data_IF_093069843332
#
_entry.id   IF_093069843332
#
_cell.length_a   1.000
_cell.length_b   1.000
_cell.length_c   1.000
_cell.angle_alpha   90.00
_cell.angle_beta   90.00
_cell.angle_gamma   90.00
#
_symmetry.space_group_name_H-M   'P 1'
#
loop_
_entity.id
_entity.type
_entity.pdbx_description
1 polymer ?
#
# COMPACT_ATOMS: atom_id res chain seq x y z
N UNK A 1 10.92 29.12 -2.58
CA UNK A 1 10.54 27.59 -2.41
C UNK A 1 11.04 26.47 -2.24
N UNK A 2 11.08 26.07 -0.55
CA UNK A 2 11.94 25.02 -0.21
C UNK A 2 12.01 23.70 -1.54
N UNK A 3 12.66 23.33 -1.95
CA UNK A 3 12.95 21.76 -2.76
C UNK A 3 13.38 20.79 -2.05
N UNK A 4 13.64 20.89 -0.42
CA UNK A 4 14.11 20.04 0.05
C UNK A 4 12.99 19.40 0.84
N UNK A 5 11.61 19.79 0.89
CA UNK A 5 10.47 18.60 1.27
C UNK A 5 10.07 17.60 0.85
N UNK A 6 10.33 16.96 -0.48
CA UNK A 6 9.92 16.14 -1.66
C UNK A 6 10.99 14.66 -0.92
N UNK A 7 12.49 15.44 -0.90
CA UNK A 7 13.35 14.56 -0.75
C UNK A 7 13.51 13.93 1.05
N UNK A 8 13.11 14.35 1.85
CA UNK A 8 12.96 14.07 3.16
C UNK A 8 11.34 13.06 3.18
N UNK A 9 10.12 13.33 2.58
CA UNK A 9 9.23 12.28 2.72
C UNK A 9 9.83 10.89 1.61
N UNK A 10 10.43 10.88 0.82
CA UNK A 10 10.93 9.78 -0.04
C UNK A 10 11.89 8.88 0.82
N UNK A 11 13.04 9.15 1.47
CA UNK A 11 14.06 8.65 2.38
C UNK A 11 13.29 8.15 3.61
N UNK A 12 12.13 8.36 4.21
CA UNK A 12 11.39 8.01 5.55
C UNK A 12 10.65 6.78 4.90
N UNK A 13 10.40 5.94 4.07
CA UNK A 13 10.06 4.89 3.67
C UNK A 13 10.74 3.92 4.32
N UNK A 14 9.46 2.89 4.67
CA UNK A 14 9.75 1.56 5.94
C UNK A 14 11.09 1.33 5.69
N UNK A 15 12.08 0.66 4.66
CA UNK A 15 12.86 0.24 4.15
C UNK A 15 14.02 1.13 4.46
N UNK A 16 14.46 2.43 3.99
CA UNK A 16 15.15 3.45 5.01
C UNK A 16 15.30 3.50 6.65
N UNK A 17 13.60 3.31 7.00
CA UNK A 17 13.97 3.59 8.60
C UNK A 17 14.36 2.57 9.66
N UNK A 18 14.07 1.31 8.73
CA UNK A 18 14.82 -0.06 9.25
C UNK A 18 16.55 0.22 8.99
N UNK A 19 16.75 0.46 7.91
CA UNK A 19 18.01 0.22 7.50
C UNK A 19 18.63 1.64 8.26
N UNK A 20 18.35 2.72 8.27
CA UNK A 20 18.80 3.87 9.21
C UNK A 20 19.21 3.45 10.63
N UNK A 21 18.21 2.95 11.39
CA UNK A 21 17.90 2.26 12.21
C UNK A 21 19.20 1.07 13.12
N UNK A 22 19.28 0.33 12.13
CA UNK A 22 20.32 -0.72 11.79
C UNK A 22 21.46 0.07 12.10
N UNK A 23 22.09 1.16 11.32
CA UNK A 23 23.35 2.13 11.10
C UNK A 23 23.77 2.53 12.47
N UNK A 24 22.71 3.46 12.57
CA UNK A 24 22.38 3.90 13.93
C UNK A 24 23.23 3.35 15.06
N UNK A 25 22.25 2.26 15.15
CA UNK A 25 22.42 1.49 16.20
C UNK A 25 22.52 -0.09 16.57
N UNK A 26 23.57 -0.45 15.41
CA UNK A 26 23.62 -1.68 15.03
C UNK A 26 25.03 -2.11 16.48
N UNK A 27 25.54 -0.98 16.23
CA UNK A 27 26.99 -1.31 17.34
C UNK A 27 26.14 -0.96 18.58
N UNK A 28 25.24 -1.07 18.90
CA UNK A 28 24.89 -1.15 20.44
C UNK A 28 24.57 -2.39 21.52
N UNK A 29 24.90 -2.65 22.30
CA UNK A 29 24.81 -4.48 22.87
C UNK A 29 23.39 -4.57 23.29
N UNK A 30 22.22 -3.82 23.05
CA UNK A 30 20.93 -4.08 23.31
C UNK A 30 20.29 -4.65 22.05
N UNK A 31 21.01 -4.27 21.01
CA UNK A 31 20.45 -4.22 19.34
C UNK A 31 20.55 -5.54 18.77
N UNK A 32 19.08 -5.86 18.61
CA UNK A 32 19.15 -7.72 18.11
C UNK A 32 20.11 -7.45 16.93
N UNK A 33 20.99 -8.17 16.95
CA UNK A 33 22.31 -8.59 15.49
C UNK A 33 21.39 -9.86 14.88
N UNK A 34 21.57 -9.77 13.54
CA UNK A 34 21.24 -10.37 12.58
C UNK A 34 21.53 -12.06 12.80
N UNK A 35 22.64 -11.87 13.10
CA UNK A 35 23.45 -13.46 12.84
C UNK A 35 22.25 -14.22 14.10
N UNK A 36 22.04 -13.40 15.71
CA UNK A 36 21.24 -14.14 16.36
C UNK A 36 20.10 -14.46 15.90
N UNK A 37 19.55 -14.48 14.29
CA UNK A 37 18.51 -15.02 13.83
C UNK A 37 18.92 -15.78 12.43
N UNK A 38 19.72 -15.79 12.28
CA UNK A 38 20.53 -16.66 11.23
C UNK A 38 20.50 -16.34 9.77
N UNK A 39 19.69 -14.68 10.12
CA UNK A 39 19.82 -14.02 8.45
C UNK A 39 21.12 -12.92 8.07
N UNK A 40 20.99 -13.37 6.76
CA UNK A 40 22.58 -12.49 6.26
C UNK A 40 21.79 -10.93 5.67
N UNK A 41 22.41 -9.70 5.50
CA UNK A 41 22.56 -8.68 5.47
C UNK A 41 21.58 -8.46 4.08
N UNK A 42 21.91 -9.31 3.41
CA UNK A 42 20.97 -9.40 1.75
C UNK A 42 20.17 -10.32 1.93
N UNK A 43 19.57 -10.82 2.57
CA UNK A 43 17.99 -11.87 2.94
C UNK A 43 17.24 -10.73 3.70
N UNK A 44 17.61 -9.66 4.28
CA UNK A 44 16.91 -8.64 5.21
C UNK A 44 16.49 -8.09 3.95
N UNK A 45 18.02 -7.50 3.60
CA UNK A 45 17.40 -6.10 2.29
C UNK A 45 16.38 -6.82 0.97
N UNK A 46 16.16 -7.98 0.66
CA UNK A 46 15.66 -8.43 0.13
C UNK A 46 13.86 -8.70 0.59
N UNK A 47 14.22 -8.86 1.83
CA UNK A 47 12.75 -8.55 2.48
C UNK A 47 12.16 -7.17 2.76
N UNK A 48 13.35 -6.39 3.22
CA UNK A 48 12.38 -5.04 3.06
C UNK A 48 12.47 -4.56 1.40
N UNK A 49 12.86 -4.74 0.58
CA UNK A 49 12.38 -4.25 -0.58
C UNK A 49 11.51 -4.92 -1.38
N UNK A 50 11.42 -6.10 -0.98
CA UNK A 50 10.03 -7.02 -1.08
C UNK A 50 8.50 -6.08 -0.62
N UNK A 51 8.90 -6.30 0.63
CA UNK A 51 7.25 -5.54 1.63
C UNK A 51 7.42 -3.95 1.27
N UNK A 52 8.46 -2.95 0.86
CA UNK A 52 8.30 -1.82 0.84
C UNK A 52 7.44 -1.73 -0.30
N UNK A 53 7.85 -2.75 -2.17
CA UNK A 53 7.32 -2.95 -3.09
C UNK A 53 5.38 -3.57 -2.73
N UNK A 54 5.69 -3.93 -1.87
CA UNK A 54 4.14 -4.10 -1.59
C UNK A 54 2.99 -3.33 -0.93
N UNK A 55 3.87 -2.51 -0.08
CA UNK A 55 3.16 -1.13 0.95
C UNK A 55 2.97 -0.10 -0.39
N UNK A 56 4.20 0.24 -1.65
CA UNK A 56 3.35 1.03 -2.15
C UNK A 56 2.99 0.75 -3.65
N UNK A 57 2.38 -0.42 -3.64
CA UNK A 57 0.98 -0.98 -4.49
C UNK A 57 0.26 0.13 -4.61
N UNK A 58 -0.17 0.19 -3.33
CA UNK A 58 -1.37 1.26 -2.59
C UNK A 58 -0.90 2.86 -3.53
N UNK A 59 0.22 2.88 -3.92
CA UNK A 59 0.48 4.41 -4.15
C UNK A 59 0.49 5.33 -3.39
N UNK A 60 1.19 6.48 -3.68
CA UNK A 60 0.95 7.66 -2.68
C UNK A 60 -0.54 8.43 -2.53
N UNK A 61 -0.87 9.04 -1.71
CA UNK A 61 -1.93 9.44 -1.33
C UNK A 61 -2.40 10.38 -2.42
N UNK A 62 -1.63 11.25 -3.06
CA UNK A 62 -1.88 11.99 -4.62
C UNK A 62 -2.76 11.28 -5.10
N UNK A 63 -2.10 9.72 -5.74
CA UNK A 63 -2.33 9.18 -6.72
C UNK A 63 -3.30 8.23 -6.52
N UNK A 64 -3.65 8.13 -5.01
CA UNK A 64 -4.84 7.88 -4.64
C UNK A 64 -5.93 8.62 -4.57
N UNK A 65 -5.77 9.65 -4.57
CA UNK A 65 -7.01 11.05 -4.55
C UNK A 65 -6.96 11.16 -5.93
N UNK A 66 -6.02 10.77 -7.11
CA UNK A 66 -6.53 10.87 -8.14
C UNK A 66 -7.21 10.25 -8.94
N UNK A 67 -6.80 8.83 -8.78
CA UNK A 67 -7.23 7.73 -9.45
C UNK A 67 -9.12 7.27 -8.39
N UNK A 68 -9.29 7.74 -7.39
CA UNK A 68 -10.22 8.01 -6.45
C UNK A 68 -11.49 8.75 -7.40
N UNK A 69 -10.64 10.16 -7.54
CA UNK A 69 -11.48 10.94 -8.33
C UNK A 69 -11.72 10.36 -9.91
N UNK A 70 -11.05 10.06 -10.41
CA UNK A 70 -11.52 9.43 -12.22
C UNK A 70 -13.01 8.19 -11.33
N UNK A 71 -12.53 6.92 -10.72
CA UNK A 71 -13.80 6.21 -10.22
C UNK A 71 -14.79 7.16 -10.26
N UNK A 72 -14.78 8.42 -9.38
CA UNK A 72 -16.40 9.08 -9.51
C UNK A 72 -17.11 9.87 -10.21
N UNK A 73 -15.87 9.51 -11.18
CA UNK A 73 -16.50 10.27 -12.57
C UNK A 73 -17.19 9.87 -13.19
N UNK A 74 -16.80 8.43 -13.96
CA UNK A 74 -17.39 7.25 -14.19
C UNK A 74 -18.83 7.47 -14.33
N UNK A 75 -19.58 7.26 -13.25
CA UNK A 75 -20.55 7.04 -12.99
C UNK A 75 -21.26 8.25 -14.05
N UNK A 76 -20.86 9.18 -13.92
CA UNK A 76 -21.37 10.61 -14.27
C UNK A 76 -21.33 10.49 -16.06
N UNK A 77 -20.22 10.13 -16.13
CA UNK A 77 -19.66 10.04 -17.75
C UNK A 77 -20.78 8.96 -17.95
N UNK A 78 -21.11 8.00 -17.51
CA UNK A 78 -21.88 6.67 -18.26
C UNK A 78 -23.59 7.52 -18.10
N UNK A 79 -23.71 8.26 -17.55
CA UNK A 79 -25.03 9.05 -17.65
C UNK A 79 -24.83 10.21 -18.72
N UNK A 80 -23.72 10.55 -18.88
CA UNK A 80 -24.09 11.43 -20.07
C UNK A 80 -24.00 10.87 -21.71
N UNK A 81 -23.74 9.47 -21.49
CA UNK A 81 -23.85 8.82 -23.23
C UNK A 81 -25.74 8.94 -23.81
N UNK A 82 -26.43 9.00 -22.20
CA UNK A 82 -28.06 8.87 -22.81
C UNK A 82 -28.50 9.87 -23.33
N UNK A 83 -29.42 9.90 -24.36
CA UNK A 83 -30.61 10.88 -23.92
C UNK A 83 -31.05 11.85 -23.41
N UNK A 84 -31.27 12.71 -23.54
CA UNK A 84 -32.08 13.45 -22.46
C UNK A 84 -33.96 13.23 -22.52
N UNK A 85 -34.01 12.46 -22.88
CA UNK A 85 -35.55 11.94 -22.83
C UNK A 85 -35.58 10.64 -22.27
N UNK A 86 -34.43 9.55 -21.81
CA UNK A 86 -34.04 8.41 -21.31
C UNK A 86 -35.13 8.45 -19.96
N UNK A 87 -35.04 7.69 -19.71
CA UNK A 87 -36.33 7.31 -18.86
C UNK A 87 -35.95 7.32 -17.19
N UNK A 88 -34.20 7.41 -17.52
CA UNK A 88 -33.20 7.35 -16.64
C UNK A 88 -33.80 9.08 -15.90
N UNK A 89 -33.74 9.83 -16.41
CA UNK A 89 -33.69 11.07 -15.93
C UNK A 89 -35.21 11.75 -15.85
N UNK A 90 -36.11 10.29 -15.40
CA UNK A 90 -37.03 10.99 -15.06
C UNK A 90 -37.59 11.95 -13.79
N UNK A 91 -36.77 11.79 -12.28
CA UNK A 91 -36.56 12.36 -11.66
C UNK A 91 -35.71 13.74 -11.45
N UNK A 92 -35.34 14.32 -13.21
CA UNK A 92 -34.80 15.46 -13.42
C UNK A 92 -33.44 15.15 -13.38
N UNK A 93 -32.82 15.38 -14.57
CA UNK A 93 -31.23 15.46 -14.49
C UNK A 93 -30.30 15.78 -13.39
N UNK A 94 -30.49 17.17 -12.85
CA UNK A 94 -30.04 17.27 -11.63
C UNK A 94 -29.92 16.42 -10.45
N UNK A 95 -30.81 15.31 -10.43
CA UNK A 95 -30.88 14.52 -9.35
C UNK A 95 -29.90 13.45 -9.58
N UNK A 96 -30.54 13.09 -10.96
CA UNK A 96 -29.89 12.30 -11.55
C UNK A 96 -28.35 12.22 -11.38
N UNK A 97 -27.48 13.03 -11.82
CA UNK A 97 -26.31 13.63 -11.52
C UNK A 97 -26.45 13.45 -10.13
N UNK A 98 -26.32 14.19 -8.83
CA UNK A 98 -26.12 13.97 -7.75
C UNK A 98 -26.42 12.44 -7.26
N UNK A 99 -27.04 11.54 -7.76
CA UNK A 99 -27.37 10.34 -7.33
C UNK A 99 -25.79 9.64 -7.85
N UNK A 100 -25.80 9.83 -9.18
CA UNK A 100 -24.58 9.26 -9.71
C UNK A 100 -23.19 9.58 -9.08
N UNK A 101 -23.06 10.66 -8.23
CA UNK A 101 -21.68 11.20 -8.09
C UNK A 101 -21.90 10.24 -6.89
N UNK A 102 -22.59 10.56 -5.92
CA UNK A 102 -23.28 9.68 -4.94
C UNK A 102 -22.09 7.51 -4.99
N UNK A 103 -22.86 7.27 -5.37
CA UNK A 103 -22.93 5.86 -6.19
C UNK A 103 -20.95 5.98 -6.97
N UNK A 104 -20.84 6.94 -7.39
CA UNK A 104 -19.30 7.13 -7.62
C UNK A 104 -18.29 6.79 -6.79
N UNK A 105 -18.61 8.05 -5.58
CA UNK A 105 -18.03 8.11 -4.18
C UNK A 105 -17.94 6.50 -3.49
N UNK A 106 -18.93 6.27 -3.43
CA UNK A 106 -19.49 4.41 -2.54
C UNK A 106 -18.40 3.52 -3.08
N UNK A 107 -18.64 3.75 -4.96
CA UNK A 107 -17.73 3.32 -5.51
C UNK A 107 -15.99 3.32 -5.65
N UNK A 108 -15.85 4.70 -5.34
CA UNK A 108 -14.41 4.79 -4.98
C UNK A 108 -14.08 4.37 -3.34
N UNK A 109 -14.84 4.33 -2.77
CA UNK A 109 -14.56 3.60 -1.00
C UNK A 109 -14.26 2.64 -0.89
N UNK A 110 -14.97 1.56 -2.02
CA UNK A 110 -14.99 0.05 -1.41
C UNK A 110 -13.58 -0.21 -2.35
N UNK A 111 -13.19 0.43 -3.56
CA UNK A 111 -12.23 0.09 -4.35
C UNK A 111 -11.29 0.18 -3.26
N UNK A 112 -11.36 1.35 -2.80
CA UNK A 112 -9.87 1.67 -1.92
C UNK A 112 -9.59 0.34 -0.46
N UNK A 113 -10.70 0.13 0.14
CA UNK A 113 -10.99 -0.96 1.17
C UNK A 113 -10.45 -2.15 0.52
N UNK A 114 -11.17 -2.80 -0.96
CA UNK A 114 -10.12 -3.76 -1.40
C UNK A 114 -8.91 -3.82 -1.90
N UNK A 115 -8.22 -2.96 -2.34
CA UNK A 115 -6.93 -2.36 -2.45
C UNK A 115 -6.24 -2.82 -0.91
N UNK A 116 -6.71 -2.29 0.18
CA UNK A 116 -6.33 -2.16 1.42
C UNK A 116 -6.20 -3.29 2.19
N UNK A 117 -7.16 -4.73 1.65
CA UNK A 117 -7.09 -6.03 2.42
C UNK A 117 -6.08 -6.71 1.28
N UNK A 118 -6.01 -6.22 0.17
CA UNK A 118 -5.00 -7.09 -0.62
C UNK A 118 -3.62 -6.88 -0.45
N UNK A 119 -3.30 -5.47 -0.05
CA UNK A 119 -1.81 -5.11 0.52
C UNK A 119 -1.48 -5.58 1.86
N UNK A 120 -2.41 -5.93 2.76
CA UNK A 120 -2.84 -6.39 3.86
C UNK A 120 -2.44 -7.98 4.05
N UNK A 121 -2.94 -8.64 3.25
CA UNK A 121 -3.05 -9.99 2.60
C UNK A 121 -2.08 -10.66 2.55
N UNK A 122 -1.51 -9.83 0.96
CA UNK A 122 0.35 -9.69 0.78
C UNK A 122 1.50 -9.59 1.35
N UNK A 123 1.06 -8.80 2.68
CA UNK A 123 2.01 -8.44 3.71
C UNK A 123 2.25 -9.37 4.97
N UNK A 124 0.88 -10.16 4.92
CA UNK A 124 0.87 -10.90 6.13
C UNK A 124 1.70 -12.36 5.37
N UNK A 125 1.45 -12.63 4.12
CA UNK A 125 1.52 -13.53 3.48
C UNK A 125 3.05 -13.69 3.57
N UNK A 126 3.57 -12.71 3.35
CA UNK A 126 5.36 -12.67 3.23
C UNK A 126 5.99 -12.42 4.33
N UNK A 127 5.29 -12.46 5.22
CA UNK A 127 5.79 -12.17 6.97
C UNK A 127 5.84 -13.66 7.41
N UNK A 128 4.73 -14.42 7.24
CA UNK A 128 4.36 -15.32 7.47
C UNK A 128 5.90 -16.27 6.85
N UNK A 129 5.58 -16.42 5.47
CA UNK A 129 6.68 -16.78 4.69
C UNK A 129 8.26 -16.86 5.30
N UNK A 130 8.48 -15.41 5.75
CA UNK A 130 9.52 -15.24 6.42
C UNK A 130 10.27 -15.68 7.51
N UNK A 131 8.88 -16.03 8.73
CA UNK A 131 8.81 -16.84 9.84
C UNK A 131 9.34 -18.07 9.36
N UNK A 132 8.37 -19.11 8.46
CA UNK A 132 8.88 -19.97 8.64
C UNK A 132 10.02 -20.31 7.73
N UNK A 133 10.83 -19.90 7.46
CA UNK A 133 12.86 -20.10 6.51
C UNK A 133 12.78 -19.96 7.59
N UNK A 134 12.95 -18.89 8.69
CA UNK A 134 13.74 -18.74 9.99
C UNK A 134 13.42 -19.91 11.10
N UNK A 135 12.16 -19.80 11.20
CA UNK A 135 12.16 -21.50 12.43
C UNK A 135 12.94 -22.51 11.30
N UNK A 136 12.73 -22.78 10.01
CA UNK A 136 13.23 -23.95 9.55
C UNK A 136 14.89 -23.85 9.82
N UNK A 137 15.63 -22.65 9.22
CA UNK A 137 17.31 -22.58 9.86
C UNK A 137 17.60 -22.86 11.38
N UNK A 138 16.67 -22.13 11.95
CA UNK A 138 16.93 -22.40 13.45
C UNK A 138 17.08 -23.88 13.98
N UNK A 139 15.71 -25.01 13.40
CA UNK A 139 15.50 -26.08 13.58
C UNK A 139 16.77 -26.56 13.24
N UNK A 140 17.41 -26.53 12.02
CA UNK A 140 18.67 -27.11 11.27
C UNK A 140 19.87 -26.98 12.02
N UNK A 141 20.14 -25.65 12.31
CA UNK A 141 21.08 -25.54 13.25
C UNK A 141 21.49 -26.48 14.66
N UNK A 142 20.43 -26.72 14.85
CA UNK A 142 20.19 -27.03 17.01
C UNK A 142 20.46 -28.44 16.27
N UNK A 143 20.12 -29.03 14.60
CA UNK A 143 20.57 -30.81 14.75
C UNK A 143 22.37 -31.06 14.28
N UNK A 144 23.09 -29.67 14.08
CA UNK A 144 24.51 -30.20 13.87
C UNK A 144 24.96 -29.51 14.99
#
# INVERSE_FOLDING_TARGET
MNLREPEKQILDDFEHKVTNKMQKYGDEPDFPKLENYGLTRMELDDYLFDKQAILDMGGSKRTQLTVGGFITVIPVLILSCFPDKSPIYENGKAMTTIIAIIIGLLLACFCKALLQMVILYRVNKKDQEKQTKVDFKVSNSDIM
#
